data_IF_301221448307
#
_entry.id   IF_301221448307
#
_cell.length_a   1.000
_cell.length_b   1.000
_cell.length_c   1.000
_cell.angle_alpha   90.00
_cell.angle_beta   90.00
_cell.angle_gamma   90.00
#
_symmetry.space_group_name_H-M   'P 1'
#
loop_
_entity.id
_entity.type
_entity.pdbx_description
1 polymer ?
#
# COMPACT_ATOMS: atom_id res chain seq x y z
N UNK A 1 25.65 39.05 -8.96
CA UNK A 1 26.07 37.82 -8.48
C UNK A 1 24.93 37.79 -7.22
N UNK A 2 24.76 35.82 -7.15
CA UNK A 2 24.02 35.85 -6.52
C UNK A 2 24.89 35.54 -4.81
N UNK A 3 24.26 36.00 -3.99
CA UNK A 3 25.07 36.15 -2.40
C UNK A 3 25.13 34.77 -2.10
N UNK A 4 25.96 34.17 -1.60
CA UNK A 4 26.47 33.19 -0.77
C UNK A 4 25.13 32.53 0.06
N UNK A 5 24.09 33.41 0.48
CA UNK A 5 23.12 32.53 1.40
C UNK A 5 22.02 32.22 -0.13
N UNK A 6 21.51 33.23 -1.22
CA UNK A 6 20.81 32.69 -1.87
C UNK A 6 21.18 31.07 -2.71
N UNK A 7 22.75 31.13 -2.95
CA UNK A 7 23.19 30.21 -3.27
C UNK A 7 22.84 28.36 -2.46
N UNK A 8 22.76 28.87 -1.37
CA UNK A 8 22.63 27.88 -0.54
C UNK A 8 21.62 27.48 -0.25
N UNK A 9 20.10 28.55 -0.14
CA UNK A 9 18.79 28.31 -0.47
C UNK A 9 18.40 27.38 -2.04
N UNK A 10 18.96 27.79 -3.11
CA UNK A 10 19.14 26.97 -4.31
C UNK A 10 19.26 25.62 -4.01
N UNK A 11 20.58 25.28 -2.93
CA UNK A 11 21.06 23.96 -2.95
C UNK A 11 20.18 23.00 -2.01
N UNK A 12 19.35 23.52 -1.31
CA UNK A 12 18.01 23.13 0.15
C UNK A 12 16.95 22.94 -0.71
N UNK A 13 16.67 23.81 -1.56
CA UNK A 13 15.48 22.96 -2.52
C UNK A 13 15.45 22.38 -3.71
N UNK A 14 16.72 22.62 -4.06
CA UNK A 14 17.69 21.01 -4.98
C UNK A 14 16.75 20.10 -4.16
N UNK A 15 17.85 20.13 -3.71
CA UNK A 15 17.80 18.40 -2.06
C UNK A 15 16.52 18.17 -2.07
N UNK A 16 15.28 18.77 -1.49
CA UNK A 16 14.13 18.83 -0.76
C UNK A 16 13.42 18.36 -2.58
N UNK A 17 13.96 18.68 -3.51
CA UNK A 17 12.76 18.65 -5.01
C UNK A 17 13.37 17.47 -5.34
N UNK A 18 14.66 16.91 -5.33
CA UNK A 18 15.36 15.59 -5.39
C UNK A 18 14.97 14.51 -4.52
N UNK A 19 14.57 14.90 -3.40
CA UNK A 19 13.73 14.07 -2.32
C UNK A 19 12.56 13.64 -3.21
N UNK A 20 11.78 14.69 -3.04
CA UNK A 20 10.22 14.82 -3.51
C UNK A 20 10.00 14.05 -4.62
N UNK A 21 11.21 14.31 -5.76
CA UNK A 21 10.94 13.52 -7.24
C UNK A 21 11.17 12.07 -7.36
N UNK A 22 12.66 11.83 -6.28
CA UNK A 22 12.48 10.11 -6.00
C UNK A 22 11.58 9.63 -5.18
N UNK A 23 10.71 10.42 -4.35
CA UNK A 23 9.50 9.80 -3.72
C UNK A 23 8.10 9.61 -4.44
N UNK A 24 8.76 10.34 -5.55
CA UNK A 24 7.21 10.32 -6.44
C UNK A 24 7.21 8.99 -7.57
N UNK A 25 8.70 8.77 -7.75
CA UNK A 25 8.89 8.17 -9.29
C UNK A 25 9.43 6.31 -8.84
N UNK A 26 10.17 6.29 -7.15
CA UNK A 26 10.19 5.28 -6.76
C UNK A 26 9.01 4.56 -6.20
N UNK A 27 8.85 3.13 -6.73
CA UNK A 27 8.03 2.03 -6.65
C UNK A 27 7.95 1.59 -5.28
N UNK A 28 9.39 1.45 -5.05
CA UNK A 28 10.33 0.18 -4.05
C UNK A 28 10.48 1.82 -2.58
N UNK A 29 10.10 1.64 -1.77
CA UNK A 29 10.29 2.25 -0.37
C UNK A 29 11.27 1.76 -0.17
N UNK A 30 12.07 0.66 -0.52
CA UNK A 30 13.40 0.39 0.26
C UNK A 30 14.51 1.21 -0.48
N UNK A 31 14.29 1.14 -1.65
CA UNK A 31 15.02 1.88 -3.01
C UNK A 31 15.17 3.27 -2.60
N UNK A 32 13.94 3.94 -2.35
CA UNK A 32 13.80 4.79 -1.74
C UNK A 32 14.55 5.60 -0.40
N UNK A 33 14.55 5.06 0.74
CA UNK A 33 15.26 4.79 2.18
C UNK A 33 16.77 4.70 1.86
N UNK A 34 16.99 4.04 1.10
CA UNK A 34 18.82 2.88 0.60
C UNK A 34 18.79 4.83 -0.66
N UNK A 35 18.30 5.13 -1.05
CA UNK A 35 18.84 6.61 -1.37
C UNK A 35 18.87 7.86 -0.91
N UNK A 36 17.88 7.73 -0.01
CA UNK A 36 18.17 9.03 1.33
C UNK A 36 19.23 8.82 1.86
N UNK A 37 19.62 7.65 2.54
CA UNK A 37 20.81 7.17 3.06
C UNK A 37 22.07 8.09 2.82
N UNK A 38 22.08 7.92 1.75
CA UNK A 38 23.37 7.87 0.65
C UNK A 38 23.46 9.09 -0.05
N UNK A 39 22.70 10.00 0.01
CA UNK A 39 22.53 11.52 -0.42
C UNK A 39 22.69 12.39 1.01
N UNK A 40 21.87 11.96 2.02
CA UNK A 40 22.04 13.02 2.96
C UNK A 40 23.16 13.70 3.64
N UNK A 41 23.98 12.63 3.91
CA UNK A 41 25.27 13.06 4.34
C UNK A 41 26.17 13.98 3.24
N UNK A 42 26.40 13.76 2.72
CA UNK A 42 26.91 14.70 1.19
C UNK A 42 26.22 15.78 1.46
N UNK A 43 24.85 16.34 1.67
CA UNK A 43 24.29 17.46 2.08
C UNK A 43 24.29 18.13 2.93
N UNK A 44 25.23 17.70 4.55
CA UNK A 44 25.57 18.33 5.99
C UNK A 44 26.96 18.10 5.83
N UNK A 45 27.47 17.28 4.91
CA UNK A 45 29.07 17.01 5.47
C UNK A 45 29.35 16.36 6.78
N UNK A 46 28.62 14.98 6.99
CA UNK A 46 28.97 13.85 7.69
C UNK A 46 29.52 13.04 7.19
N UNK A 47 30.02 11.77 7.87
CA UNK A 47 29.82 10.55 7.43
C UNK A 47 29.06 9.79 7.37
N UNK A 48 28.15 9.43 8.05
CA UNK A 48 26.84 8.45 8.21
C UNK A 48 25.61 9.05 8.23
N UNK A 49 24.84 8.18 7.68
CA UNK A 49 23.91 8.22 8.22
C UNK A 49 22.89 6.86 8.44
N UNK A 50 21.90 7.18 9.01
CA UNK A 50 20.65 5.83 9.07
C UNK A 50 18.97 6.29 9.36
N UNK A 51 18.23 5.71 8.86
CA UNK A 51 16.85 5.68 8.98
C UNK A 51 16.41 4.58 9.81
N UNK A 52 15.74 5.07 11.10
CA UNK A 52 14.87 3.89 12.19
C UNK A 52 13.64 4.38 11.97
N UNK A 53 13.16 2.89 11.48
CA UNK A 53 11.73 2.91 11.96
C UNK A 53 11.52 2.58 13.45
N UNK A 54 10.15 3.56 13.44
CA UNK A 54 9.46 3.46 15.51
C UNK A 54 8.50 2.60 15.21
N UNK A 55 8.20 1.57 16.08
CA UNK A 55 7.32 0.63 16.77
C UNK A 55 6.77 0.98 17.80
N UNK A 56 5.21 1.55 17.65
CA UNK A 56 4.20 2.17 18.64
C UNK A 56 3.86 1.04 19.74
N UNK A 57 3.55 -0.16 19.49
CA UNK A 57 3.35 -1.43 20.34
C UNK A 57 5.07 -1.59 21.06
N UNK A 58 5.72 -1.74 20.50
CA UNK A 58 7.10 -2.34 21.15
C UNK A 58 7.82 -1.20 21.67
N UNK A 59 7.41 0.01 21.44
CA UNK A 59 8.14 1.31 21.79
C UNK A 59 9.61 1.54 21.62
N UNK A 60 10.19 1.00 20.25
CA UNK A 60 11.56 0.98 19.72
C UNK A 60 11.80 1.53 18.43
N UNK A 61 13.06 2.08 18.28
CA UNK A 61 13.65 2.19 16.94
C UNK A 61 14.01 1.18 16.34
N UNK A 62 14.44 0.73 15.13
CA UNK A 62 14.99 0.05 14.94
C UNK A 62 15.41 0.39 13.51
N UNK A 63 16.61 0.30 13.56
CA UNK A 63 17.99 0.26 12.24
C UNK A 63 17.02 -0.62 10.75
N UNK A 64 16.76 0.70 9.60
CA UNK A 64 16.32 0.26 8.66
C UNK A 64 17.49 0.18 7.86
N UNK A 65 17.75 1.21 7.18
CA UNK A 65 18.82 1.68 6.48
C UNK A 65 19.84 2.23 6.56
N UNK A 66 21.12 1.90 6.58
CA UNK A 66 22.35 2.52 7.17
C UNK A 66 22.92 2.89 5.62
N UNK A 67 23.93 4.04 5.69
CA UNK A 67 24.94 4.27 4.92
C UNK A 67 26.48 4.76 5.37
N UNK A 68 27.74 4.40 5.37
CA UNK A 68 28.99 4.60 5.63
C UNK A 68 29.65 5.08 4.18
N UNK A 69 30.88 6.01 4.58
CA UNK A 69 31.72 5.74 3.56
C UNK A 69 32.66 4.94 3.40
N UNK A 70 32.92 4.31 1.94
CA UNK A 70 33.72 2.66 2.01
C UNK A 70 33.11 1.59 1.35
N UNK A 71 31.81 1.56 2.30
CA UNK A 71 30.59 0.66 1.72
C UNK A 71 30.64 -0.06 3.61
N UNK A 72 30.41 -1.69 3.32
CA UNK A 72 30.57 -2.71 4.41
C UNK A 72 29.42 -2.35 5.60
N UNK A 73 29.83 -3.37 6.81
CA UNK A 73 28.76 -3.25 7.43
C UNK A 73 28.63 -2.27 8.38
N UNK A 74 27.87 -1.50 9.21
CA UNK A 74 27.78 -0.23 9.82
C UNK A 74 27.25 -0.83 11.40
N UNK A 75 27.69 0.37 12.29
CA UNK A 75 27.30 -0.29 13.42
C UNK A 75 25.91 -0.11 14.04
N UNK A 76 25.02 0.29 12.87
CA UNK A 76 23.29 0.49 12.96
C UNK A 76 22.59 -0.44 12.41
N UNK A 77 23.47 -1.53 11.54
CA UNK A 77 22.79 -2.72 11.40
C UNK A 77 22.18 -3.99 12.25
N UNK A 78 21.24 -3.87 12.34
CA UNK A 78 20.10 -4.48 13.74
C UNK A 78 20.05 -4.05 14.68
N UNK A 79 20.70 -2.60 14.62
CA UNK A 79 20.25 -2.04 15.77
C UNK A 79 18.79 -2.05 16.13
N UNK A 80 18.61 -1.93 17.07
CA UNK A 80 16.98 -1.70 18.13
C UNK A 80 17.83 -0.65 19.24
N UNK A 81 16.70 0.25 19.02
CA UNK A 81 16.83 1.12 20.63
C UNK A 81 15.47 1.58 21.07
N UNK A 82 15.28 0.45 22.10
CA UNK A 82 13.84 0.86 23.15
C UNK A 82 13.90 1.77 24.07
N UNK A 83 12.59 2.62 23.78
CA UNK A 83 12.63 4.00 24.76
C UNK A 83 13.18 4.22 26.21
N UNK A 84 13.40 3.23 26.42
CA UNK A 84 13.68 2.92 27.83
C UNK A 84 15.09 2.85 28.38
N UNK A 85 16.05 2.43 26.91
CA UNK A 85 17.54 2.83 27.09
C UNK A 85 18.12 4.06 26.82
N UNK A 86 16.89 4.51 26.29
CA UNK A 86 17.12 6.64 25.20
C UNK A 86 15.90 7.15 25.88
N UNK A 87 15.66 7.47 27.10
CA UNK A 87 14.16 8.27 27.60
C UNK A 87 14.51 9.83 27.38
N UNK A 88 15.18 10.22 27.12
CA UNK A 88 15.51 11.64 27.33
C UNK A 88 15.23 12.13 25.52
N UNK A 89 16.31 10.93 24.64
CA UNK A 89 16.39 11.30 23.43
C UNK A 89 14.89 10.63 22.81
N UNK A 90 14.20 9.97 23.36
CA UNK A 90 12.99 9.27 22.97
C UNK A 90 11.62 10.36 23.42
N UNK A 91 12.26 11.14 24.41
CA UNK A 91 10.91 11.93 24.82
C UNK A 91 10.75 13.15 23.91
N UNK A 92 12.22 13.50 23.60
CA UNK A 92 12.06 14.65 22.24
C UNK A 92 11.65 14.26 21.14
N UNK A 93 12.39 12.98 20.44
CA UNK A 93 11.99 12.50 19.24
C UNK A 93 9.92 12.73 19.18
N UNK A 94 9.47 11.44 20.50
CA UNK A 94 8.33 10.60 19.90
C UNK A 94 7.25 11.77 20.71
N UNK A 95 7.71 12.64 21.77
CA UNK A 95 6.49 13.51 22.74
C UNK A 95 6.47 14.72 21.76
N UNK A 96 7.48 15.41 22.33
CA UNK A 96 7.68 16.94 21.11
C UNK A 96 8.23 16.57 20.08
N UNK A 97 8.73 15.91 19.42
CA UNK A 97 8.87 15.38 17.69
C UNK A 97 9.62 17.11 17.17
N UNK A 98 10.88 16.81 18.21
CA UNK A 98 11.56 17.91 18.21
C UNK A 98 13.57 17.01 17.99
N UNK A 99 13.89 17.69 17.07
CA UNK A 99 15.68 17.06 16.78
C UNK A 99 16.28 16.95 18.09
N UNK A 100 16.95 16.02 17.73
CA UNK A 100 17.75 15.87 18.72
C UNK A 100 19.25 15.84 18.45
N UNK A 101 20.54 16.89 19.43
CA UNK A 101 21.40 17.00 18.73
C UNK A 101 22.51 16.19 20.02
N UNK A 102 23.46 15.44 19.73
CA UNK A 102 24.06 14.88 20.24
C UNK A 102 25.71 15.84 20.33
N UNK A 103 26.29 16.16 21.17
CA UNK A 103 27.91 16.85 20.94
C UNK A 103 28.57 16.25 21.80
N UNK A 104 29.46 16.31 21.57
CA UNK A 104 31.21 15.87 22.57
C UNK A 104 31.19 16.56 23.46
N UNK A 105 30.79 16.11 24.88
CA UNK A 105 30.84 16.53 26.22
C UNK A 105 29.47 17.01 26.45
N UNK A 106 28.31 16.97 25.71
CA UNK A 106 26.35 17.20 26.12
C UNK A 106 25.90 16.18 27.26
N UNK A 107 25.26 16.69 28.28
CA UNK A 107 24.47 15.50 28.93
C UNK A 107 23.26 15.39 28.12
N UNK A 108 23.22 14.79 26.79
CA UNK A 108 21.86 15.13 25.80
C UNK A 108 21.19 13.68 26.21
N UNK A 109 21.61 12.77 27.75
CA UNK A 109 21.34 11.83 28.26
C UNK A 109 21.21 10.35 27.38
N UNK A 110 22.01 10.35 26.18
CA UNK A 110 22.66 9.44 25.30
C UNK A 110 23.69 8.66 26.19
N UNK A 111 22.99 7.37 26.15
CA UNK A 111 23.94 6.34 26.75
C UNK A 111 25.71 6.43 26.66
N UNK A 112 26.43 6.67 27.67
CA UNK A 112 28.02 6.73 26.94
C UNK A 112 28.39 5.23 26.16
N UNK A 113 27.84 4.19 26.58
CA UNK A 113 27.91 2.84 26.28
C UNK A 113 27.67 2.82 24.72
N UNK A 114 26.31 3.18 24.25
CA UNK A 114 25.95 3.24 23.35
C UNK A 114 26.50 4.05 22.88
N UNK A 115 27.30 5.59 22.79
CA UNK A 115 27.61 6.39 22.04
C UNK A 115 28.99 5.51 21.25
N UNK A 116 29.48 5.23 22.68
CA UNK A 116 31.13 4.40 22.69
C UNK A 116 30.61 3.08 21.35
N UNK A 117 30.09 2.27 21.28
CA UNK A 117 29.72 1.18 20.81
C UNK A 117 29.25 1.86 19.13
N UNK A 118 28.90 3.08 19.26
CA UNK A 118 28.75 3.19 17.37
C UNK A 118 29.51 4.26 17.17
N UNK A 119 30.40 4.90 17.96
CA UNK A 119 31.36 5.16 17.93
C UNK A 119 31.23 6.27 17.31
N UNK A 120 30.12 7.47 17.42
CA UNK A 120 29.61 8.76 17.52
C UNK A 120 30.86 10.03 17.99
N UNK A 121 30.79 11.06 17.57
CA UNK A 121 31.41 12.09 18.13
C UNK A 121 30.20 12.95 18.21
N UNK A 122 29.50 13.35 17.09
CA UNK A 122 28.51 14.40 16.98
C UNK A 122 27.66 13.42 16.35
N UNK A 123 26.01 13.79 16.61
CA UNK A 123 25.01 13.56 15.71
C UNK A 123 23.69 14.30 15.71
N UNK A 124 23.26 14.48 14.65
CA UNK A 124 21.86 14.98 14.74
C UNK A 124 20.92 14.28 14.22
N UNK A 125 19.89 14.03 15.30
CA UNK A 125 18.60 13.28 15.24
C UNK A 125 17.42 13.62 14.71
N UNK A 126 16.60 13.40 13.71
CA UNK A 126 15.21 14.42 13.76
C UNK A 126 14.60 13.11 13.08
N UNK A 127 12.78 13.59 14.04
CA UNK A 127 12.21 12.43 14.01
C UNK A 127 11.40 12.57 12.28
N UNK A 128 10.97 11.50 12.01
CA UNK A 128 10.19 11.20 10.71
C UNK A 128 8.85 11.12 11.10
N UNK A 129 7.84 12.05 10.80
CA UNK A 129 6.92 12.45 11.27
C UNK A 129 5.57 12.62 10.63
N UNK A 130 4.43 11.75 10.41
CA UNK A 130 3.07 12.33 9.52
C UNK A 130 1.52 12.21 10.25
N UNK A 131 1.26 13.01 9.94
CA UNK A 131 -0.17 13.35 10.39
C UNK A 131 -0.16 12.90 11.83
N UNK A 132 0.56 14.07 12.77
CA UNK A 132 0.59 13.56 14.31
C UNK A 132 1.25 12.28 14.78
N UNK A 133 1.70 11.42 13.80
CA UNK A 133 2.42 10.06 14.29
C UNK A 133 3.88 10.18 14.06
N UNK A 134 4.62 9.46 15.10
CA UNK A 134 5.94 9.14 14.57
C UNK A 134 6.24 8.15 13.68
N UNK A 135 7.24 7.78 12.71
CA UNK A 135 7.17 6.74 11.60
C UNK A 135 8.64 6.31 12.32
N UNK A 136 9.27 7.11 12.88
CA UNK A 136 10.89 7.01 12.48
C UNK A 136 12.12 7.82 13.22
N UNK A 137 13.19 8.15 12.57
CA UNK A 137 13.74 9.04 13.15
C UNK A 137 15.29 8.58 11.50
N UNK A 138 15.67 9.74 11.15
CA UNK A 138 16.96 10.16 10.29
C UNK A 138 17.81 10.67 11.16
N UNK A 139 18.81 9.56 11.46
CA UNK A 139 19.83 9.87 12.21
C UNK A 139 21.10 10.07 11.18
N UNK A 140 22.14 11.32 11.31
CA UNK A 140 23.11 11.77 10.57
C UNK A 140 24.07 11.95 11.89
N UNK A 141 25.52 11.29 11.57
CA UNK A 141 26.56 11.48 12.23
C UNK A 141 28.08 11.74 12.07
N UNK A 142 28.53 12.49 12.63
CA UNK A 142 30.42 12.19 12.17
C UNK A 142 31.13 11.21 13.24
N UNK A 143 31.81 10.60 12.83
CA UNK A 143 32.60 9.96 13.85
C UNK A 143 34.50 10.23 13.83
N UNK A 144 34.63 10.93 12.83
CA UNK A 144 36.06 11.53 12.37
C UNK A 144 35.89 12.80 13.20
N UNK A 145 35.25 13.79 13.48
CA UNK A 145 35.43 15.34 13.85
C UNK A 145 34.27 14.82 15.14
N UNK A 146 34.46 16.14 15.59
CA UNK A 146 32.86 17.22 16.33
C UNK A 146 32.23 18.35 15.26
N UNK A 147 31.41 17.13 14.55
CA UNK A 147 30.61 18.48 13.53
C UNK A 147 29.68 19.40 14.19
N UNK A 148 29.32 20.67 14.37
CA UNK A 148 28.79 21.41 14.71
C UNK A 148 27.15 22.03 13.67
N UNK A 149 26.58 21.37 13.93
CA UNK A 149 25.33 21.70 12.96
C UNK A 149 24.75 22.67 12.87
N UNK A 150 24.70 23.23 12.10
CA UNK A 150 23.76 24.66 11.60
C UNK A 150 22.78 24.83 11.73
N UNK A 151 21.99 25.74 11.99
CA UNK A 151 20.36 25.71 11.63
C UNK A 151 19.91 25.72 10.48
N UNK A 152 21.24 25.73 9.29
CA UNK A 152 20.51 25.27 8.15
C UNK A 152 20.59 24.36 7.65
N UNK A 153 21.68 23.03 8.03
CA UNK A 153 21.87 21.42 8.00
C UNK A 153 20.49 21.04 8.69
N UNK A 154 20.34 21.56 10.21
CA UNK A 154 19.28 21.35 10.80
C UNK A 154 17.87 21.25 9.68
N UNK A 155 17.35 22.34 9.26
CA UNK A 155 16.22 22.77 8.63
C UNK A 155 16.39 22.13 7.11
N UNK A 156 17.16 21.67 6.58
CA UNK A 156 17.41 20.69 5.65
C UNK A 156 17.17 19.57 5.85
N UNK A 157 17.82 18.41 6.87
CA UNK A 157 17.67 17.39 7.62
C UNK A 157 15.79 17.61 7.60
N UNK A 158 15.53 18.10 8.92
CA UNK A 158 14.05 18.32 8.73
C UNK A 158 12.76 18.69 7.50
N UNK A 159 13.87 18.92 6.30
CA UNK A 159 12.74 19.12 5.34
C UNK A 159 12.99 17.68 4.62
N UNK A 160 13.86 17.15 4.64
CA UNK A 160 14.41 15.71 3.95
C UNK A 160 12.79 14.38 4.94
N UNK A 161 13.12 14.74 6.67
CA UNK A 161 12.34 13.79 7.33
C UNK A 161 10.98 13.56 7.30
N UNK A 162 10.60 15.33 6.25
CA UNK A 162 9.06 15.22 6.22
C UNK A 162 8.83 14.88 4.86
N UNK A 163 9.86 15.20 3.71
CA UNK A 163 9.59 14.72 2.72
C UNK A 163 9.76 12.72 2.60
N UNK A 164 9.96 12.27 3.61
CA UNK A 164 10.24 10.86 3.97
C UNK A 164 9.10 10.65 4.97
N UNK A 165 8.25 11.20 5.98
CA UNK A 165 7.40 10.80 6.19
C UNK A 165 6.10 10.67 5.78
N UNK A 166 5.99 11.80 4.60
CA UNK A 166 4.94 11.29 3.78
C UNK A 166 5.11 10.49 2.84
N UNK A 167 6.25 10.28 2.30
CA UNK A 167 6.34 9.46 1.57
C UNK A 167 6.05 7.74 2.26
N UNK A 168 6.19 7.69 3.66
CA UNK A 168 6.37 6.47 3.90
C UNK A 168 4.79 6.05 4.73
N UNK A 169 4.07 7.17 4.86
CA UNK A 169 2.78 7.23 5.07
C UNK A 169 1.72 7.28 4.11
N UNK A 170 2.19 7.57 2.69
CA UNK A 170 1.47 6.92 1.31
C UNK A 170 1.77 5.52 0.81
N UNK A 171 2.97 5.17 0.93
CA UNK A 171 3.56 3.75 0.71
C UNK A 171 2.60 2.38 1.94
N UNK A 172 2.18 3.07 3.27
CA UNK A 172 1.68 2.53 4.41
C UNK A 172 -0.04 2.04 3.64
N UNK A 173 -0.38 3.29 3.65
CA UNK A 173 -2.02 3.12 3.16
C UNK A 173 -2.15 2.50 1.87
N UNK A 174 -1.30 2.47 0.70
CA UNK A 174 -1.23 1.71 -0.03
C UNK A 174 -1.20 0.32 -0.11
N UNK A 175 -0.33 -0.14 0.87
CA UNK A 175 -0.23 -1.47 1.06
C UNK A 175 -1.20 -1.82 2.45
N UNK A 176 -1.91 -1.04 3.23
CA UNK A 176 -3.32 -1.79 4.17
C UNK A 176 -4.16 -1.68 2.97
N UNK A 177 -4.43 -1.02 1.74
CA UNK A 177 -5.63 -1.19 0.85
C UNK A 177 -5.52 -2.64 0.13
N UNK A 178 -4.04 -2.63 -0.59
CA UNK A 178 -3.55 -3.91 -1.10
C UNK A 178 -3.73 -5.00 -0.25
N UNK A 179 -3.81 -4.65 0.96
CA UNK A 179 -3.93 -6.23 2.08
C UNK A 179 -5.80 -6.35 2.40
N UNK A 180 -6.37 -5.29 2.63
CA UNK A 180 -7.75 -5.42 2.45
C UNK A 180 -8.60 -5.96 0.91
N UNK A 181 -7.81 -5.58 0.42
CA UNK A 181 -8.63 -6.00 -1.18
C UNK A 181 -8.08 -7.02 -1.34
N UNK A 182 -7.02 -7.88 -1.20
CA UNK A 182 -6.34 -9.24 -1.06
C UNK A 182 -7.32 -9.97 -0.63
N UNK A 183 -7.38 -9.52 1.13
CA UNK A 183 -8.63 -10.37 1.73
C UNK A 183 -9.79 -10.47 1.60
N UNK A 184 -10.63 -9.67 0.71
CA UNK A 184 -11.80 -9.50 0.48
C UNK A 184 -11.79 -10.87 -0.85
N UNK A 185 -10.73 -10.52 -1.84
CA UNK A 185 -10.56 -11.22 -3.03
C UNK A 185 -10.84 -12.68 -2.77
N UNK A 186 -9.89 -12.77 -1.50
CA UNK A 186 -9.85 -14.50 -1.04
C UNK A 186 -10.97 -14.91 -0.65
N UNK A 187 -11.78 -14.10 0.52
CA UNK A 187 -13.56 -14.26 1.17
C UNK A 187 -14.23 -14.53 -0.06
N UNK A 188 -13.89 -13.77 -0.91
CA UNK A 188 -15.57 -13.66 -2.17
C UNK A 188 -15.29 -15.11 -2.56
N UNK A 189 -14.25 -15.37 -3.29
CA UNK A 189 -13.53 -16.79 -3.73
C UNK A 189 -14.23 -17.82 -3.11
N UNK A 190 -13.73 -17.82 -1.97
CA UNK A 190 -14.11 -19.33 -0.81
C UNK A 190 -15.46 -19.03 -0.65
N UNK A 191 -16.32 -18.19 -0.71
CA UNK A 191 -18.21 -18.31 -0.44
C UNK A 191 -18.64 -18.46 -1.73
N UNK A 192 -18.11 -17.77 -2.82
CA UNK A 192 -18.55 -17.62 -3.93
C UNK A 192 -18.13 -18.00 -5.26
N UNK A 193 -18.71 -18.56 -6.74
CA UNK A 193 -17.96 -18.57 -7.62
C UNK A 193 -17.50 -17.54 -8.54
N UNK A 194 -18.62 -16.48 -8.18
CA UNK A 194 -18.28 -15.76 -8.76
C UNK A 194 -18.68 -14.42 -7.99
N UNK A 195 -18.58 -12.83 -8.13
CA UNK A 195 -18.64 -11.76 -7.47
C UNK A 195 -19.44 -10.71 -8.92
N UNK A 196 -20.08 -10.45 -8.77
CA UNK A 196 -20.73 -9.11 -9.60
C UNK A 196 -21.15 -7.88 -8.49
N UNK A 197 -20.33 -6.97 -9.08
CA UNK A 197 -20.61 -5.32 -8.44
C UNK A 197 -21.58 -4.63 -9.05
N UNK A 198 -22.37 -3.65 -8.69
CA UNK A 198 -23.23 -2.80 -9.42
C UNK A 198 -23.60 -1.63 -8.20
N UNK A 199 -23.92 -0.41 -8.92
CA UNK A 199 -24.25 0.70 -8.39
C UNK A 199 -25.51 1.11 -7.90
N UNK A 200 -26.07 1.67 -6.98
CA UNK A 200 -27.38 1.72 -6.90
C UNK A 200 -28.44 1.95 -7.63
N UNK A 201 -27.79 2.12 -9.05
CA UNK A 201 -28.71 2.15 -10.33
C UNK A 201 -28.99 0.93 -11.67
N UNK A 202 -27.97 0.25 -10.34
CA UNK A 202 -27.28 -1.24 -10.89
C UNK A 202 -27.22 -1.57 -12.26
N UNK A 203 -26.33 -0.66 -12.42
CA UNK A 203 -25.01 -0.34 -13.29
C UNK A 203 -23.83 -1.37 -13.11
N UNK A 204 -23.24 -2.13 -13.79
CA UNK A 204 -22.29 -2.76 -13.16
C UNK A 204 -21.09 -1.61 -13.18
N UNK A 205 -20.47 -2.50 -12.19
CA UNK A 205 -19.00 -2.01 -11.92
C UNK A 205 -18.44 -2.49 -12.23
N UNK A 206 -17.81 -3.71 -11.60
CA UNK A 206 -16.90 -4.77 -11.76
C UNK A 206 -17.64 -6.26 -11.59
N UNK A 207 -16.93 -7.28 -12.22
CA UNK A 207 -16.90 -8.21 -12.07
C UNK A 207 -15.63 -9.12 -11.54
N UNK A 208 -15.46 -9.87 -11.10
CA UNK A 208 -14.25 -10.55 -10.22
C UNK A 208 -14.00 -11.60 -11.45
N UNK A 209 -12.60 -11.98 -11.30
CA UNK A 209 -12.53 -13.14 -12.36
C UNK A 209 -13.57 -14.29 -12.19
N UNK A 210 -13.93 -14.47 -10.92
CA UNK A 210 -14.97 -16.05 -10.86
C UNK A 210 -15.79 -15.84 -11.81
N UNK A 211 -16.51 -14.39 -11.92
CA UNK A 211 -17.46 -14.11 -12.31
C UNK A 211 -17.38 -14.58 -13.79
N UNK A 212 -16.19 -13.39 -14.08
CA UNK A 212 -15.74 -13.66 -15.72
C UNK A 212 -15.40 -14.68 -15.98
N UNK A 213 -15.06 -16.08 -15.45
CA UNK A 213 -14.83 -17.32 -16.01
C UNK A 213 -16.34 -17.91 -15.65
N UNK A 214 -17.07 -17.70 -15.33
CA UNK A 214 -18.89 -18.36 -15.15
C UNK A 214 -19.56 -17.80 -16.03
N UNK A 215 -19.65 -16.42 -16.43
CA UNK A 215 -20.10 -15.82 -17.37
C UNK A 215 -19.67 -15.71 -18.48
N UNK A 216 -18.02 -15.29 -18.68
CA UNK A 216 -17.93 -15.10 -20.05
C UNK A 216 -17.67 -13.64 -20.65
N UNK A 217 -18.20 -12.75 -19.26
CA UNK A 217 -17.90 -11.38 -19.76
C UNK A 217 -16.88 -10.67 -19.38
N UNK A 218 -15.98 -10.08 -19.95
CA UNK A 218 -15.13 -9.15 -19.15
C UNK A 218 -15.66 -8.15 -18.39
N UNK A 219 -15.00 -7.88 -17.35
CA UNK A 219 -15.45 -6.85 -16.59
C UNK A 219 -15.58 -5.40 -17.28
N UNK A 220 -14.35 -4.72 -18.79
CA UNK A 220 -14.51 -3.57 -19.49
C UNK A 220 -15.24 -3.87 -20.12
N UNK A 221 -15.90 -5.16 -20.67
CA UNK A 221 -17.35 -4.90 -21.86
C UNK A 221 -18.67 -4.45 -21.51
N UNK A 222 -18.82 -4.65 -20.00
CA UNK A 222 -19.93 -4.56 -19.35
C UNK A 222 -20.00 -3.59 -18.25
N UNK A 223 -18.66 -2.81 -17.78
CA UNK A 223 -19.08 -1.72 -16.85
C UNK A 223 -19.65 -0.45 -17.63
N UNK A 224 -20.92 -0.04 -16.56
CA UNK A 224 -21.27 1.15 -16.74
C UNK A 224 -23.07 0.37 -17.10
N UNK A 225 -23.20 -0.75 -17.96
CA UNK A 225 -24.12 -1.27 -18.67
C UNK A 225 -25.20 -1.60 -17.06
N UNK A 226 -26.53 -1.78 -18.08
CA UNK A 226 -27.59 -2.38 -16.67
C UNK A 226 -27.43 -3.72 -16.76
N UNK A 227 -27.22 -4.06 -15.43
CA UNK A 227 -27.38 -5.72 -15.11
C UNK A 227 -28.39 -6.92 -15.64
N UNK A 228 -29.72 -6.36 -16.07
CA UNK A 228 -30.94 -6.88 -16.38
C UNK A 228 -30.78 -6.73 -18.55
N UNK A 229 -29.84 -6.07 -18.87
CA UNK A 229 -29.92 -5.91 -19.97
C UNK A 229 -28.56 -6.98 -20.69
N UNK A 230 -27.62 -7.06 -19.73
CA UNK A 230 -26.48 -7.50 -19.91
C UNK A 230 -26.80 -9.56 -20.01
N UNK A 231 -27.37 -9.46 -18.33
CA UNK A 231 -27.47 -10.85 -18.56
C UNK A 231 -28.94 -11.44 -18.68
N UNK A 232 -29.85 -10.58 -19.35
CA UNK A 232 -31.35 -10.64 -20.28
C UNK A 232 -32.13 -11.66 -18.77
N UNK A 233 -32.12 -10.96 -18.10
CA UNK A 233 -32.98 -11.24 -17.11
C UNK A 233 -34.02 -10.94 -17.21
N UNK A 234 -35.45 -11.65 -17.71
CA UNK A 234 -36.47 -11.43 -18.05
C UNK A 234 -37.53 -11.40 -17.19
N UNK A 235 -37.53 -12.34 -16.49
CA UNK A 235 -38.31 -12.04 -15.08
C UNK A 235 -38.43 -10.96 -14.53
N UNK A 236 -39.44 -10.15 -14.45
CA UNK A 236 -40.11 -8.57 -13.63
C UNK A 236 -39.66 -8.85 -12.62
N UNK A 237 -40.43 -9.76 -11.42
CA UNK A 237 -40.14 -9.64 -9.99
C UNK A 237 -38.96 -9.84 -9.54
N UNK A 238 -37.62 -10.53 -10.44
CA UNK A 238 -36.65 -10.46 -10.14
C UNK A 238 -35.70 -9.33 -10.19
N UNK A 239 -36.01 -8.62 -11.54
CA UNK A 239 -35.69 -6.76 -11.79
C UNK A 239 -36.10 -6.48 -10.58
N UNK A 240 -37.65 -6.33 -9.76
CA UNK A 240 -37.68 -5.77 -8.54
C UNK A 240 -37.35 -6.22 -7.67
N UNK A 241 -36.83 -7.54 -7.58
CA UNK A 241 -36.45 -7.74 -6.43
C UNK A 241 -34.87 -7.42 -6.05
N UNK A 242 -34.03 -7.09 -7.33
CA UNK A 242 -33.03 -6.76 -7.20
C UNK A 242 -32.76 -5.33 -6.82
N UNK A 243 -33.82 -4.77 -6.72
CA UNK A 243 -34.60 -3.32 -6.70
C UNK A 243 -34.19 -3.19 -4.69
N UNK A 244 -35.20 -4.15 -4.64
CA UNK A 244 -36.26 -4.51 -3.52
C UNK A 244 -35.19 -5.17 -2.20
N UNK A 245 -34.05 -6.16 -2.26
CA UNK A 245 -33.44 -6.79 -2.20
C UNK A 245 -32.12 -5.52 -1.20
N UNK A 246 -32.19 -4.14 -2.02
CA UNK A 246 -31.31 -3.08 -1.91
C UNK A 246 -31.68 -2.32 -0.51
N UNK A 247 -32.89 -2.45 -0.46
CA UNK A 247 -33.70 -1.70 0.76
C UNK A 247 -33.84 -2.62 2.37
N UNK A 248 -33.93 -3.74 2.03
CA UNK A 248 -34.04 -4.47 3.37
C UNK A 248 -32.70 -5.42 4.26
N UNK A 249 -32.96 -5.98 5.31
CA UNK A 249 -32.14 -6.92 5.76
C UNK A 249 -31.73 -8.04 4.74
N UNK A 250 -30.69 -8.70 4.55
CA UNK A 250 -29.46 -9.33 3.77
C UNK A 250 -30.81 -10.36 3.08
N UNK A 251 -30.93 -10.17 1.84
CA UNK A 251 -32.14 -10.86 1.18
C UNK A 251 -32.03 -12.38 1.14
N UNK A 252 -32.85 -13.34 1.28
CA UNK A 252 -32.56 -14.71 1.10
C UNK A 252 -31.62 -15.25 -0.73
N UNK A 253 -30.73 -16.21 -0.44
CA UNK A 253 -30.23 -16.62 -1.63
C UNK A 253 -31.78 -16.56 -2.92
N UNK A 254 -31.37 -16.71 -3.85
CA UNK A 254 -32.67 -16.98 -5.05
C UNK A 254 -32.04 -17.49 -6.22
N UNK A 255 -32.23 -18.52 -6.90
CA UNK A 255 -31.73 -18.92 -8.20
C UNK A 255 -32.34 -18.03 -9.44
N UNK A 256 -31.53 -18.09 -10.00
CA UNK A 256 -31.68 -17.18 -11.29
C UNK A 256 -31.03 -17.40 -12.60
N UNK A 257 -31.38 -17.62 -13.52
CA UNK A 257 -30.84 -18.04 -14.86
C UNK A 257 -30.33 -16.92 -15.20
N UNK A 258 -28.86 -16.69 -15.58
CA UNK A 258 -28.43 -15.12 -16.00
C UNK A 258 -27.96 -16.00 -17.78
N UNK A 259 -27.66 -14.91 -18.65
CA UNK A 259 -27.13 -15.32 -20.19
C UNK A 259 -25.87 -14.72 -19.61
N UNK A 260 -25.11 -16.06 -20.30
CA UNK A 260 -23.78 -16.08 -20.61
C UNK A 260 -23.01 -15.16 -21.91
N UNK A 261 -22.10 -15.01 -22.17
CA UNK A 261 -21.59 -14.43 -23.44
C UNK A 261 -21.82 -15.57 -25.02
N UNK A 262 -21.45 -16.63 -24.27
CA UNK A 262 -22.12 -17.70 -25.45
C UNK A 262 -23.61 -17.45 -25.63
N UNK A 263 -24.53 -16.73 -25.00
CA UNK A 263 -25.70 -16.56 -25.06
C UNK A 263 -26.54 -17.90 -24.14
N UNK A 264 -26.00 -18.82 -23.84
CA UNK A 264 -26.50 -19.81 -23.53
C UNK A 264 -26.66 -19.42 -21.60
N UNK A 265 -27.11 -19.97 -20.72
CA UNK A 265 -28.17 -20.07 -19.47
C UNK A 265 -27.09 -20.33 -18.67
N UNK A 266 -26.88 -19.59 -17.04
CA UNK A 266 -26.05 -20.15 -16.34
C UNK A 266 -26.83 -19.99 -15.16
N UNK A 267 -27.32 -21.04 -14.58
CA UNK A 267 -28.34 -20.97 -13.28
C UNK A 267 -27.66 -20.63 -12.03
N UNK A 268 -27.79 -20.08 -11.58
CA UNK A 268 -26.74 -19.62 -10.42
C UNK A 268 -27.70 -19.50 -9.10
N UNK A 269 -27.45 -19.78 -8.05
CA UNK A 269 -27.79 -19.15 -6.61
C UNK A 269 -26.94 -17.80 -6.31
N UNK A 270 -28.21 -16.94 -6.51
CA UNK A 270 -27.73 -15.59 -6.23
C UNK A 270 -27.92 -15.00 -4.57
N UNK A 271 -26.92 -14.20 -3.94
CA UNK A 271 -27.24 -13.61 -2.49
C UNK A 271 -26.31 -12.18 -2.47
N UNK A 272 -27.67 -11.14 -2.24
CA UNK A 272 -27.35 -10.07 -2.35
C UNK A 272 -26.70 -9.16 -0.81
N UNK A 273 -25.22 -8.48 -0.93
CA UNK A 273 -24.81 -7.62 -0.07
C UNK A 273 -25.36 -6.22 -0.26
N UNK A 274 -25.34 -5.19 0.61
CA UNK A 274 -26.15 -3.97 0.30
C UNK A 274 -24.68 -3.21 1.04
N UNK A 275 -23.94 -2.11 0.19
CA UNK A 275 -23.08 -1.54 0.82
C UNK A 275 -23.79 0.14 0.82
N UNK A 276 -23.72 0.45 2.06
CA UNK A 276 -24.46 2.31 2.04
C UNK A 276 -23.12 2.95 2.47
N UNK A 277 -23.29 3.97 1.74
CA UNK A 277 -22.21 5.39 2.01
C UNK A 277 -22.40 6.41 3.36
N UNK A 278 -21.66 7.07 3.37
CA UNK A 278 -21.79 7.78 5.09
C UNK A 278 -22.91 8.42 5.61
N UNK A 279 -24.11 8.77 4.29
CA UNK A 279 -25.13 9.01 4.16
C UNK A 279 -26.62 7.96 4.43
N UNK A 280 -26.01 7.02 3.92
CA UNK A 280 -27.22 5.45 4.67
C UNK A 280 -27.44 5.51 2.61
N UNK A 281 -26.73 5.91 2.37
CA UNK A 281 -27.47 5.89 0.60
C UNK A 281 -26.50 4.21 0.15
N UNK A 282 -27.15 4.19 -1.17
CA UNK A 282 -26.95 2.41 -1.56
C UNK A 282 -25.66 3.33 -2.42
N UNK A 283 -24.41 3.23 -1.90
CA UNK A 283 -23.39 3.14 -2.67
C UNK A 283 -23.20 2.15 -3.49
N UNK A 284 -22.99 0.47 -3.69
CA UNK A 284 -23.47 -0.64 -4.25
C UNK A 284 -23.64 -1.99 -3.55
N UNK A 285 -24.09 -2.80 -4.61
CA UNK A 285 -24.61 -3.51 -4.22
C UNK A 285 -23.66 -5.08 -4.53
N UNK A 286 -23.15 -5.71 -4.21
CA UNK A 286 -22.58 -6.72 -4.50
C UNK A 286 -23.43 -8.39 -4.73
N UNK A 287 -23.51 -8.89 -5.59
CA UNK A 287 -24.25 -10.11 -5.70
C UNK A 287 -23.00 -11.22 -6.10
N UNK A 288 -22.92 -12.54 -5.15
CA UNK A 288 -22.20 -13.36 -4.93
C UNK A 288 -23.29 -14.38 -5.58
N UNK A 289 -22.65 -15.09 -6.57
CA UNK A 289 -22.74 -16.24 -7.19
C UNK A 289 -22.53 -17.06 -7.39
N UNK A 290 -23.07 -18.04 -7.13
CA UNK A 290 -23.32 -19.70 -6.68
C UNK A 290 -23.59 -20.63 -7.81
N UNK A 291 -23.03 -21.18 -8.57
CA UNK A 291 -22.96 -22.13 -9.70
C UNK A 291 -24.20 -23.43 -9.28
N UNK A 292 -25.22 -23.15 -9.94
CA UNK A 292 -26.21 -24.89 -9.14
C UNK A 292 -25.12 -26.43 -9.69
N UNK A 293 -25.12 -26.73 -8.77
CA UNK A 293 -24.90 -27.81 -9.37
C UNK A 293 -25.62 -29.20 -9.71
N UNK A 294 -24.61 -29.36 -11.61
CA UNK A 294 -25.23 -29.77 -12.87
C UNK A 294 -25.05 -28.54 -13.85
N UNK A 295 -24.65 -27.72 -13.84
CA UNK A 295 -24.96 -26.80 -14.67
C UNK A 295 -23.73 -26.21 -14.92
N UNK A 296 -23.34 -26.22 -16.51
CA UNK A 296 -21.59 -25.75 -16.84
C UNK A 296 -21.89 -24.19 -16.58
N UNK A 297 -20.21 -23.48 -16.46
CA UNK A 297 -20.09 -22.51 -16.39
C UNK A 297 -19.78 -22.08 -18.22
N UNK A 298 -19.53 -20.80 -18.56
CA UNK A 298 -18.88 -20.38 -19.96
C UNK A 298 -18.04 -21.15 -19.93
N UNK A 299 -16.64 -21.03 -19.02
CA UNK A 299 -15.25 -21.56 -19.22
C UNK A 299 -14.99 -23.17 -19.12
N UNK A 300 -16.29 -23.68 -18.75
CA UNK A 300 -16.02 -25.22 -18.58
C UNK A 300 -16.57 -25.75 -19.94
N UNK A 301 -17.75 -24.81 -20.57
CA UNK A 301 -18.15 -25.09 -21.90
C UNK A 301 -16.96 -24.80 -22.97
N UNK A 302 -16.01 -23.68 -22.59
CA UNK A 302 -15.58 -23.71 -23.53
C UNK A 302 -14.34 -24.65 -24.18
N UNK A 303 -13.82 -25.24 -22.79
CA UNK A 303 -12.86 -25.94 -22.67
C UNK A 303 -13.43 -27.03 -23.28
N UNK A 304 -14.28 -28.11 -22.91
CA UNK A 304 -15.13 -29.41 -23.73
C UNK A 304 -14.91 -28.84 -25.05
N UNK A 305 -15.18 -27.79 -25.63
CA UNK A 305 -15.61 -27.52 -27.23
C UNK A 305 -13.69 -27.58 -27.80
N UNK A 306 -12.81 -26.71 -26.41
CA UNK A 306 -11.53 -27.44 -27.28
C UNK A 306 -11.33 -29.41 -27.63
N UNK A 307 -11.50 -29.81 -26.11
CA UNK A 307 -11.37 -31.20 -26.55
C UNK A 307 -11.81 -31.69 -27.23
N UNK A 308 -13.40 -31.83 -27.55
CA UNK A 308 -13.45 -32.24 -28.79
C UNK A 308 -13.57 -31.52 -30.22
N UNK A 309 -12.47 -30.53 -30.58
CA UNK A 309 -12.05 -30.68 -31.78
C UNK A 309 -10.73 -30.90 -31.58
N UNK A 310 -9.97 -31.26 -30.90
CA UNK A 310 -8.58 -32.11 -30.42
C UNK A 310 -8.63 -33.20 -30.90
N UNK A 311 -10.07 -33.99 -31.03
CA UNK A 311 -10.13 -36.04 -30.74
C UNK A 311 -10.36 -36.38 -32.08
N UNK A 312 -10.88 -35.29 -33.47
CA UNK A 312 -11.25 -35.04 -34.40
C UNK A 312 -10.07 -35.34 -35.57
N UNK A 313 -9.16 -35.22 -35.19
CA UNK A 313 -7.91 -34.99 -35.92
C UNK A 313 -6.97 -36.67 -36.29
N UNK A 314 -7.61 -37.45 -35.72
CA UNK A 314 -7.32 -39.00 -35.52
C UNK A 314 -7.23 -39.94 -36.27
N UNK A 315 -8.43 -39.84 -37.00
CA UNK A 315 -8.80 -40.95 -38.30
C UNK A 315 -8.28 -40.71 -39.55
N UNK A 316 -7.16 -41.46 -39.90
CA UNK A 316 -6.27 -41.61 -41.39
C UNK A 316 -7.15 -42.22 -41.64
N UNK A 317 -7.90 -42.09 -43.54
CA UNK A 317 -8.41 -42.65 -44.12
C UNK A 317 -8.17 -44.14 -44.35
N UNK A 318 -8.64 -45.24 -44.26
CA UNK A 318 -8.01 -46.56 -44.69
C UNK A 318 -7.96 -46.59 -46.56
N UNK A 319 -6.75 -47.12 -46.46
CA UNK A 319 -6.22 -47.99 -48.00
C UNK A 319 -7.31 -48.47 -48.49
#
# INVERSE_FOLDING_TARGET
MPTQEEIGETQVLAALLGVAEMAAGLTDMDELLAAIVRLTPGLVRVDRCAVFSYDEGTREFRARFAFQPGGGSTPFDGLVLPESDIPRVAQRLVSLRLPVLLQAGDDSGFPASLRKRIGTKSALIVPIVSRDRILGALWLDDTSSAHYFTSKEINIVQGIATELGIALDRARLAERLNLVRRRFEALASALADGVLIVDGDLRIVDLDAGAEALLGWQASEVRGRRVYEVFEITDAEAQISWRKDAAGPAPAPKELSLRAHDALPVVCTVQAAVVRDRHGEISQILYALRKKPGTKGYAERAMDSLDTLGTNHGEAPPE
#
